data_IF_376638071803
#
_entry.id   IF_376638071803
#
_cell.length_a   1.000
_cell.length_b   1.000
_cell.length_c   1.000
_cell.angle_alpha   90.00
_cell.angle_beta   90.00
_cell.angle_gamma   90.00
#
_symmetry.space_group_name_H-M   'P 1'
#
loop_
_entity.id
_entity.type
_entity.pdbx_description
1 polymer ?
#
# COMPACT_ATOMS: atom_id res chain seq x y z
N UNK A 1 -80.77 15.33 -74.29
CA UNK A 1 -81.42 16.38 -73.66
C UNK A 1 -80.71 16.58 -72.59
N UNK A 2 -80.26 18.16 -72.80
CA UNK A 2 -80.18 19.19 -71.69
C UNK A 2 -80.02 19.04 -70.37
N UNK A 3 -79.20 19.69 -69.71
CA UNK A 3 -78.89 20.89 -69.43
C UNK A 3 -77.90 20.87 -68.48
N UNK A 4 -76.96 21.99 -68.58
CA UNK A 4 -76.04 23.15 -68.44
C UNK A 4 -77.03 23.34 -67.01
N UNK A 5 -75.78 24.22 -66.06
CA UNK A 5 -75.32 25.35 -65.43
C UNK A 5 -74.27 25.08 -64.44
N UNK A 6 -73.43 25.28 -64.04
CA UNK A 6 -72.48 26.64 -64.04
C UNK A 6 -72.64 27.47 -62.74
N UNK A 7 -72.01 27.69 -61.65
CA UNK A 7 -71.69 29.09 -61.16
C UNK A 7 -70.85 28.77 -60.05
N UNK A 8 -69.86 28.91 -60.23
CA UNK A 8 -68.77 30.09 -59.84
C UNK A 8 -68.69 30.68 -58.29
N UNK A 9 -67.33 30.22 -57.82
CA UNK A 9 -66.61 31.19 -57.13
C UNK A 9 -67.11 31.61 -55.68
N UNK A 10 -66.28 31.51 -54.80
CA UNK A 10 -65.46 32.83 -53.81
C UNK A 10 -64.50 32.71 -52.96
N UNK A 11 -63.24 32.78 -53.51
CA UNK A 11 -62.13 32.37 -52.84
C UNK A 11 -62.28 33.47 -51.34
N UNK A 12 -61.64 32.62 -50.12
CA UNK A 12 -61.55 33.68 -49.07
C UNK A 12 -59.85 33.06 -48.49
N UNK A 13 -58.95 33.45 -48.76
CA UNK A 13 -57.67 33.51 -48.03
C UNK A 13 -57.75 33.73 -46.94
N UNK A 14 -56.93 33.31 -45.73
CA UNK A 14 -56.58 33.42 -44.37
C UNK A 14 -57.23 32.90 -43.37
N UNK A 15 -56.76 31.60 -43.39
CA UNK A 15 -57.06 30.79 -42.01
C UNK A 15 -55.42 30.45 -41.19
N UNK A 16 -54.44 31.14 -41.06
CA UNK A 16 -53.33 30.61 -40.90
C UNK A 16 -53.91 29.85 -39.47
N UNK A 17 -53.15 27.98 -40.15
CA UNK A 17 -53.53 27.19 -39.02
C UNK A 17 -52.40 27.28 -38.34
N UNK A 18 -51.64 28.10 -36.84
CA UNK A 18 -50.56 28.05 -36.01
C UNK A 18 -51.07 26.20 -35.38
N UNK A 19 -49.91 25.52 -35.83
CA UNK A 19 -49.71 24.28 -35.62
C UNK A 19 -48.98 25.19 -34.17
N UNK A 20 -49.22 24.37 -32.97
CA UNK A 20 -48.81 24.73 -31.51
C UNK A 20 -47.83 23.61 -31.49
N UNK A 21 -46.72 24.58 -31.11
CA UNK A 21 -45.53 23.78 -30.75
C UNK A 21 -45.50 22.90 -29.48
N UNK A 22 -45.25 21.69 -29.40
CA UNK A 22 -45.40 20.65 -28.53
C UNK A 22 -45.05 21.40 -27.43
N UNK A 23 -45.74 22.00 -26.47
CA UNK A 23 -45.05 22.91 -24.68
C UNK A 23 -44.56 21.11 -24.01
N UNK A 24 -43.46 20.64 -24.55
CA UNK A 24 -41.89 19.90 -23.97
C UNK A 24 -41.34 20.35 -22.80
N UNK A 25 -41.45 21.78 -22.86
CA UNK A 25 -40.10 22.77 -22.44
C UNK A 25 -40.74 22.61 -20.69
N UNK A 26 -41.86 22.25 -20.20
CA UNK A 26 -42.22 22.60 -18.82
C UNK A 26 -42.17 21.58 -17.93
N UNK A 27 -42.19 20.07 -18.68
CA UNK A 27 -41.88 18.90 -17.61
C UNK A 27 -40.46 18.87 -17.30
N UNK A 28 -39.64 19.01 -18.47
CA UNK A 28 -38.43 18.98 -18.31
C UNK A 28 -37.60 19.76 -17.59
N UNK A 29 -38.07 20.98 -17.85
CA UNK A 29 -38.02 21.92 -16.34
C UNK A 29 -38.22 21.73 -15.14
N UNK A 30 -39.23 21.39 -14.88
CA UNK A 30 -39.82 20.98 -13.64
C UNK A 30 -38.53 19.58 -12.77
N UNK A 31 -38.26 18.80 -14.25
CA UNK A 31 -37.43 17.87 -13.61
C UNK A 31 -36.10 18.13 -13.24
N UNK A 32 -35.50 18.93 -13.82
CA UNK A 32 -33.74 19.69 -13.33
C UNK A 32 -34.01 20.02 -12.44
N UNK A 33 -35.23 20.93 -12.05
CA UNK A 33 -35.71 22.05 -10.70
C UNK A 33 -35.97 21.00 -9.72
N UNK A 34 -36.15 19.50 -9.56
CA UNK A 34 -36.44 18.75 -8.96
C UNK A 34 -35.27 17.88 -8.44
N UNK A 35 -34.33 17.85 -9.53
CA UNK A 35 -32.89 17.42 -9.55
C UNK A 35 -32.07 18.27 -8.81
N UNK A 36 -32.04 19.41 -9.26
CA UNK A 36 -30.98 20.71 -8.68
C UNK A 36 -31.86 20.80 -7.20
N UNK A 37 -32.90 20.81 -6.47
CA UNK A 37 -33.09 20.62 -5.24
C UNK A 37 -33.13 19.54 -4.36
N UNK A 38 -32.90 18.37 -5.41
CA UNK A 38 -32.04 17.11 -4.57
C UNK A 38 -31.08 16.98 -4.20
N UNK A 39 -29.94 17.36 -5.46
CA UNK A 39 -28.84 17.71 -5.29
C UNK A 39 -28.35 18.80 -4.22
N UNK A 40 -29.13 19.95 -3.57
CA UNK A 40 -28.96 21.02 -2.99
C UNK A 40 -29.31 20.43 -1.88
N UNK A 41 -30.06 19.73 -1.38
CA UNK A 41 -30.91 18.41 -0.49
C UNK A 41 -29.17 17.52 -0.09
N UNK A 42 -29.33 16.83 -0.87
CA UNK A 42 -27.92 16.07 -0.39
C UNK A 42 -26.48 16.88 -0.07
N UNK A 43 -26.19 17.87 -0.74
CA UNK A 43 -25.01 19.13 -0.46
C UNK A 43 -25.11 19.51 0.61
N UNK A 44 -26.59 19.77 0.90
CA UNK A 44 -26.98 20.10 2.20
C UNK A 44 -26.60 19.90 3.71
N UNK A 45 -27.21 18.22 3.58
CA UNK A 45 -27.00 17.10 3.99
C UNK A 45 -25.47 16.87 4.58
N UNK A 46 -24.95 16.74 3.47
CA UNK A 46 -23.08 16.47 3.81
C UNK A 46 -22.41 17.77 4.20
N UNK A 47 -22.70 18.95 4.12
CA UNK A 47 -22.56 20.17 5.16
C UNK A 47 -23.16 19.67 7.01
N UNK A 48 -23.92 19.30 7.29
CA UNK A 48 -24.93 19.34 7.88
C UNK A 48 -23.99 18.04 9.00
N UNK A 49 -24.15 17.08 7.81
CA UNK A 49 -24.10 15.79 8.73
C UNK A 49 -22.59 15.12 8.32
N UNK A 50 -21.37 15.83 8.07
CA UNK A 50 -20.16 15.23 7.64
C UNK A 50 -19.79 13.70 8.23
N UNK A 51 -20.49 13.25 9.14
CA UNK A 51 -19.99 11.75 9.56
C UNK A 51 -20.97 10.81 9.36
N UNK A 52 -22.49 11.12 9.01
CA UNK A 52 -23.40 10.47 8.45
C UNK A 52 -23.06 9.97 7.24
N UNK A 53 -22.67 11.19 6.26
CA UNK A 53 -22.17 10.85 4.78
C UNK A 53 -20.51 10.80 4.32
N UNK A 54 -19.96 9.42 5.12
CA UNK A 54 -19.17 8.90 4.46
C UNK A 54 -19.26 8.48 2.85
N UNK A 55 -18.68 9.61 2.11
CA UNK A 55 -18.68 9.79 0.77
C UNK A 55 -17.94 8.34 0.49
N UNK A 56 -17.09 7.52 0.82
CA UNK A 56 -16.58 6.64 0.69
C UNK A 56 -17.70 5.42 0.46
N UNK A 57 -18.38 5.39 1.76
CA UNK A 57 -19.05 4.11 1.42
C UNK A 57 -20.17 3.98 0.63
N UNK A 58 -20.47 5.54 0.18
CA UNK A 58 -21.62 5.52 -1.22
C UNK A 58 -20.86 4.92 -2.31
N UNK A 59 -19.24 6.00 -2.10
CA UNK A 59 -18.50 5.06 -3.79
C UNK A 59 -18.18 3.73 -3.39
N UNK A 60 -18.28 3.07 -1.90
CA UNK A 60 -17.98 1.54 -2.22
C UNK A 60 -19.35 0.80 -2.47
N UNK A 61 -20.64 1.43 -2.18
CA UNK A 61 -21.82 1.16 -2.16
C UNK A 61 -22.05 0.91 -3.57
N UNK A 62 -21.48 1.63 -4.75
CA UNK A 62 -22.08 1.79 -5.96
C UNK A 62 -20.78 1.10 -6.67
N UNK A 63 -19.65 0.84 -6.32
CA UNK A 63 -18.45 -0.19 -6.76
C UNK A 63 -18.51 -1.62 -6.68
N UNK A 64 -19.19 -1.36 -5.27
CA UNK A 64 -19.55 -3.66 -5.38
C UNK A 64 -20.94 -3.67 -5.43
N UNK A 65 -22.19 -2.75 -5.44
CA UNK A 65 -23.46 -2.71 -5.68
C UNK A 65 -23.90 -4.53 -6.18
N UNK A 66 -23.08 -5.07 -7.20
CA UNK A 66 -23.60 -6.08 -7.64
C UNK A 66 -22.66 -7.58 -7.09
N UNK A 67 -21.81 -6.91 -5.91
CA UNK A 67 -21.11 -8.32 -5.42
C UNK A 67 -21.49 -8.48 -3.99
N UNK A 68 -22.10 -7.88 -3.08
CA UNK A 68 -22.36 -8.49 -1.96
C UNK A 68 -23.01 -9.73 -1.85
N UNK A 69 -24.11 -10.03 -3.01
CA UNK A 69 -24.83 -11.40 -3.20
C UNK A 69 -23.72 -12.31 -3.51
N UNK A 70 -22.78 -12.30 -4.20
CA UNK A 70 -21.85 -13.51 -4.19
C UNK A 70 -21.22 -13.88 -3.57
N UNK A 71 -21.52 -15.14 -2.61
CA UNK A 71 -20.78 -15.91 -1.79
C UNK A 71 -18.99 -16.29 -2.60
N UNK A 72 -18.75 -15.79 -3.21
CA UNK A 72 -17.38 -16.43 -4.22
C UNK A 72 -16.84 -15.00 -4.74
N UNK A 73 -17.31 -14.05 -4.62
CA UNK A 73 -16.61 -12.46 -4.52
C UNK A 73 -15.51 -12.64 -3.92
N UNK A 74 -14.34 -12.27 -4.46
CA UNK A 74 -13.47 -11.62 -4.00
C UNK A 74 -12.26 -12.74 -3.06
N UNK A 75 -12.78 -13.90 -3.40
CA UNK A 75 -12.07 -15.21 -2.88
C UNK A 75 -11.78 -15.84 -4.20
N UNK A 76 -10.37 -15.74 -3.66
CA UNK A 76 -8.99 -16.18 -4.65
C UNK A 76 -8.62 -17.66 -4.30
N UNK A 77 -8.76 -18.10 -5.22
CA UNK A 77 -8.20 -19.48 -4.28
C UNK A 77 -6.49 -19.78 -4.87
N UNK A 78 -5.70 -20.22 -3.90
CA UNK A 78 -4.60 -20.17 -4.35
C UNK A 78 -3.89 -21.84 -3.71
N UNK A 79 -2.91 -22.28 -3.84
CA UNK A 79 -1.83 -22.80 -3.19
C UNK A 79 -1.17 -22.67 -2.12
N UNK A 80 -1.85 -22.39 -0.89
CA UNK A 80 -1.48 -21.82 0.26
C UNK A 80 -0.16 -22.69 0.96
N UNK A 81 0.83 -22.50 0.17
CA UNK A 81 2.04 -22.97 0.89
C UNK A 81 2.38 -22.04 2.43
N UNK A 82 3.29 -22.78 3.23
CA UNK A 82 3.77 -22.74 4.94
C UNK A 82 4.35 -21.08 4.82
N UNK A 83 5.14 -20.91 3.47
CA UNK A 83 6.03 -20.06 3.28
C UNK A 83 5.67 -18.87 2.43
N UNK A 84 4.38 -18.85 2.12
CA UNK A 84 3.94 -17.42 1.26
C UNK A 84 3.88 -16.63 1.52
N UNK A 85 4.19 -15.59 0.93
CA UNK A 85 4.21 -14.31 1.10
C UNK A 85 2.82 -13.73 0.30
N UNK A 86 2.35 -12.65 0.85
CA UNK A 86 1.16 -11.72 0.06
C UNK A 86 0.88 -9.90 0.20
N UNK A 87 0.80 -9.64 -0.74
CA UNK A 87 0.63 -8.02 -0.60
C UNK A 87 -0.46 -7.73 -1.65
N UNK A 88 -1.14 -6.13 -1.16
CA UNK A 88 -2.33 -6.10 -2.15
C UNK A 88 -1.47 -4.94 -3.03
N UNK A 89 -2.12 -5.07 -4.35
CA UNK A 89 -0.66 -4.74 -5.16
C UNK A 89 -2.05 -3.86 -6.57
N UNK A 90 -2.01 -3.27 -7.64
CA UNK A 90 -2.89 -3.04 -8.75
C UNK A 90 -3.94 -3.25 -8.50
N UNK A 91 -4.87 -2.90 -7.78
CA UNK A 91 -6.10 -3.59 -7.28
C UNK A 91 -6.55 -5.20 -7.10
N UNK A 92 -5.43 -5.41 -6.73
CA UNK A 92 -5.64 -7.07 -6.65
C UNK A 92 -4.41 -7.56 -6.03
N UNK A 93 -3.97 -8.98 -5.93
CA UNK A 93 -3.31 -9.38 -5.17
C UNK A 93 -1.96 -9.80 -5.21
N UNK A 94 -0.65 -9.62 -4.76
CA UNK A 94 0.21 -10.00 -5.05
C UNK A 94 0.66 -11.24 -4.44
N UNK A 95 0.90 -12.69 -4.98
CA UNK A 95 1.22 -14.16 -3.87
C UNK A 95 2.91 -14.11 -4.50
N UNK A 96 4.14 -13.95 -3.55
CA UNK A 96 5.35 -14.44 -3.19
C UNK A 96 4.98 -16.12 -3.00
N UNK A 97 5.59 -17.08 -3.58
CA UNK A 97 6.08 -18.49 -3.46
C UNK A 97 7.11 -18.62 -3.29
N UNK A 98 7.56 -20.49 -2.97
CA UNK A 98 9.16 -20.50 -3.11
C UNK A 98 9.52 -20.89 -4.88
N UNK A 99 7.78 -20.96 -5.93
CA UNK A 99 8.47 -21.10 -7.34
C UNK A 99 8.16 -19.92 -8.01
N UNK A 100 7.97 -18.72 -7.34
CA UNK A 100 7.66 -17.48 -8.01
C UNK A 100 6.76 -16.57 -7.46
N UNK A 101 6.71 -16.08 -8.40
CA UNK A 101 5.40 -14.53 -7.95
C UNK A 101 4.34 -14.93 -8.68
N UNK A 102 3.23 -14.59 -8.43
CA UNK A 102 1.41 -14.28 -9.21
C UNK A 102 1.02 -12.79 -8.65
N UNK A 103 0.83 -12.64 -9.72
CA UNK A 103 -0.56 -11.47 -9.30
C UNK A 103 -1.99 -11.78 -9.60
N UNK A 104 -2.88 -12.09 -8.93
CA UNK A 104 -4.25 -11.94 -9.21
C UNK A 104 -5.17 -10.63 -9.24
N UNK A 105 -6.07 -10.46 -9.94
CA UNK A 105 -7.16 -9.29 -10.00
C UNK A 105 -8.02 -10.46 -8.42
N UNK A 106 -8.48 -9.32 -8.28
CA UNK A 106 -10.06 -9.47 -7.68
C UNK A 106 -10.83 -10.40 -7.68
N UNK A 107 -11.15 -10.43 -8.87
CA UNK A 107 -12.18 -11.80 -9.63
C UNK A 107 -11.36 -12.79 -9.73
N UNK A 108 -10.27 -13.04 -9.58
CA UNK A 108 -9.92 -14.34 -9.23
C UNK A 108 -8.80 -14.52 -10.43
N UNK A 109 -9.06 -13.37 -11.65
CA UNK A 109 -8.10 -13.62 -12.83
C UNK A 109 -6.40 -14.40 -12.50
N UNK A 110 -5.54 -14.35 -12.83
CA UNK A 110 -4.03 -14.25 -13.16
C UNK A 110 -3.59 -13.62 -14.08
N UNK A 111 -3.22 -12.44 -13.87
CA UNK A 111 -2.61 -11.33 -14.91
C UNK A 111 -1.32 -11.40 -14.87
N UNK A 112 -0.30 -12.28 -14.01
CA UNK A 112 1.14 -12.46 -14.25
C UNK A 112 1.60 -14.08 -13.60
N UNK A 113 2.34 -14.66 -13.88
CA UNK A 113 3.02 -15.54 -13.56
C UNK A 113 4.49 -15.31 -14.00
N UNK A 114 5.47 -14.94 -12.62
CA UNK A 114 7.09 -15.68 -12.95
C UNK A 114 7.41 -16.48 -12.31
N UNK A 115 8.10 -17.62 -12.69
CA UNK A 115 8.59 -18.39 -12.12
C UNK A 115 10.03 -18.32 -11.99
N UNK A 116 10.37 -18.72 -10.70
CA UNK A 116 11.83 -18.77 -10.41
C UNK A 116 11.93 -19.58 -8.53
N UNK A 117 13.38 -19.58 -8.73
CA UNK A 117 13.92 -20.35 -6.72
C UNK A 117 13.84 -18.87 -6.07
N UNK A 118 13.19 -19.28 -5.31
CA UNK A 118 12.88 -17.85 -3.71
C UNK A 118 12.82 -18.80 -2.79
N UNK A 119 13.40 -19.56 -2.20
CA UNK A 119 13.54 -20.13 -1.13
C UNK A 119 12.45 -19.81 0.15
N UNK A 120 12.59 -18.53 0.57
CA UNK A 120 12.37 -17.91 1.40
C UNK A 120 11.95 -16.11 1.00
N UNK A 121 11.02 -16.37 0.38
CA UNK A 121 10.34 -15.09 -0.25
C UNK A 121 9.75 -14.08 0.37
N UNK A 122 10.54 -13.10 0.06
CA UNK A 122 9.54 -11.52 0.89
C UNK A 122 9.25 -10.64 -0.20
N UNK A 123 8.45 -9.94 -0.03
CA UNK A 123 7.89 -9.25 -0.70
C UNK A 123 7.98 -7.40 -0.03
N UNK A 124 8.48 -7.02 -1.70
CA UNK A 124 7.99 -5.68 -1.01
C UNK A 124 7.01 -4.63 -1.97
N UNK A 125 6.11 -3.82 -1.62
CA UNK A 125 5.18 -3.16 -3.21
C UNK A 125 5.38 -1.65 -2.37
N UNK A 126 5.69 -0.80 -3.37
CA UNK A 126 5.28 0.76 -3.27
C UNK A 126 5.39 1.22 -4.83
N UNK A 127 4.49 2.17 -5.13
CA UNK A 127 4.18 2.83 -6.36
C UNK A 127 3.35 1.82 -6.85
N UNK A 128 4.29 1.87 -8.43
CA UNK A 128 3.72 0.78 -9.68
C UNK A 128 5.10 -0.80 -9.57
N UNK A 129 5.65 -0.62 -8.39
CA UNK A 129 6.54 -2.16 -8.11
C UNK A 129 6.09 -2.93 -7.15
N UNK A 130 5.72 -4.21 -7.58
CA UNK A 130 6.03 -5.01 -6.57
C UNK A 130 7.18 -6.13 -6.55
N UNK A 131 8.33 -6.01 -5.65
CA UNK A 131 9.60 -6.74 -6.02
C UNK A 131 9.21 -7.60 -5.05
N UNK A 132 9.45 -9.38 -5.64
CA UNK A 132 9.67 -10.11 -4.96
C UNK A 132 11.14 -10.64 -4.49
N UNK A 133 12.02 -11.04 -3.84
CA UNK A 133 13.48 -11.65 -4.02
C UNK A 133 13.06 -12.67 -2.63
N UNK A 134 14.41 -13.56 -2.33
CA UNK A 134 15.03 -14.29 -1.58
C UNK A 134 16.44 -14.38 -1.01
N UNK A 135 16.49 -13.81 0.75
CA UNK A 135 17.78 -13.49 1.31
C UNK A 135 18.90 -15.01 1.04
N UNK A 136 19.97 -14.80 0.28
CA UNK A 136 20.43 -15.73 0.01
C UNK A 136 20.38 -16.53 -1.23
N UNK A 137 19.52 -15.65 -1.88
CA UNK A 137 19.28 -16.57 -3.79
C UNK A 137 19.84 -15.27 -4.17
N UNK A 138 20.02 -15.43 -5.72
CA UNK A 138 20.74 -14.17 -6.95
C UNK A 138 19.41 -14.21 -7.28
N UNK A 139 18.61 -14.25 -7.25
CA UNK A 139 16.93 -14.64 -7.94
C UNK A 139 16.05 -13.13 -7.71
N UNK A 140 15.60 -12.67 -8.44
CA UNK A 140 14.70 -11.37 -7.94
C UNK A 140 13.32 -11.72 -9.17
N UNK A 141 12.32 -11.44 -8.75
CA UNK A 141 11.14 -10.84 -9.68
C UNK A 141 10.79 -9.53 -9.27
N UNK A 142 9.83 -9.05 -10.21
CA UNK A 142 9.42 -7.93 -9.85
C UNK A 142 8.18 -7.49 -11.00
N UNK A 143 7.22 -7.52 -10.51
CA UNK A 143 5.84 -7.32 -11.18
C UNK A 143 5.29 -5.46 -11.57
N UNK A 144 5.40 -4.93 -12.34
CA UNK A 144 4.02 -4.11 -12.78
C UNK A 144 2.97 -3.75 -12.79
N UNK A 145 2.14 -2.56 -12.78
CA UNK A 145 0.82 -2.97 -13.20
C UNK A 145 0.38 -3.24 -14.52
N UNK A 146 -1.12 -4.45 -14.06
CA UNK A 146 -1.73 -4.85 -15.32
C UNK A 146 -1.05 -6.26 -15.20
N UNK A 147 -0.11 -5.96 -14.58
CA UNK A 147 1.14 -7.71 -14.89
C UNK A 147 2.05 -7.29 -15.79
N UNK A 148 2.38 -6.57 -15.97
CA UNK A 148 3.98 -6.55 -16.56
C UNK A 148 4.96 -6.84 -15.97
N UNK A 149 6.00 -7.33 -16.45
CA UNK A 149 7.28 -8.08 -16.32
C UNK A 149 8.39 -6.76 -16.11
N UNK A 150 8.75 -6.45 -15.41
CA UNK A 150 9.65 -5.46 -14.69
C UNK A 150 11.21 -5.61 -14.54
N UNK A 151 11.27 -7.31 -13.74
CA UNK A 151 12.51 -7.87 -13.33
C UNK A 151 11.98 -9.18 -13.77
N UNK A 152 13.10 -10.19 -14.38
CA UNK A 152 13.20 -11.65 -14.02
C UNK A 152 14.04 -11.87 -14.22
N UNK A 153 14.92 -11.64 -13.08
CA UNK A 153 16.77 -12.03 -13.61
C UNK A 153 17.50 -12.72 -12.52
N UNK A 154 18.32 -13.02 -12.24
CA UNK A 154 19.68 -13.59 -11.89
C UNK A 154 20.53 -12.40 -11.52
N UNK A 155 20.92 -11.76 -10.33
CA UNK A 155 21.89 -10.70 -10.02
C UNK A 155 23.36 -11.26 -10.17
N UNK A 156 23.73 -10.32 -10.11
CA UNK A 156 25.84 -10.94 -10.03
C UNK A 156 25.92 -11.32 -7.77
N UNK A 157 25.00 -11.29 -7.64
CA UNK A 157 25.28 -11.45 -5.83
C UNK A 157 23.83 -11.94 -5.15
N UNK A 158 24.09 -12.61 -4.22
CA UNK A 158 23.10 -13.06 -3.60
C UNK A 158 22.25 -11.79 -2.53
N UNK A 159 21.20 -11.94 -2.38
CA UNK A 159 20.35 -10.94 -2.28
C UNK A 159 20.47 -10.88 -0.39
N UNK A 160 20.27 -9.35 0.46
CA UNK A 160 20.58 -10.03 1.85
C UNK A 160 19.22 -8.86 2.26
N UNK A 161 18.98 -7.89 1.69
CA UNK A 161 17.30 -6.96 1.91
C UNK A 161 17.37 -6.40 0.66
N UNK A 162 15.93 -5.68 0.62
CA UNK A 162 15.35 -4.89 -0.44
C UNK A 162 14.29 -4.00 -0.16
N UNK A 163 14.16 -3.03 -0.32
CA UNK A 163 13.21 -1.97 -0.31
C UNK A 163 12.62 -1.18 -1.51
N UNK A 164 10.88 -0.89 -1.43
CA UNK A 164 10.11 -0.29 -2.51
C UNK A 164 9.65 0.94 -1.98
N UNK A 165 9.85 2.11 -2.23
CA UNK A 165 9.61 3.30 -1.93
C UNK A 165 7.78 3.53 -2.28
N UNK A 166 7.27 4.28 -2.49
CA UNK A 166 5.92 4.88 -1.97
C UNK A 166 5.99 5.36 -3.86
N UNK A 167 7.05 6.04 -4.28
CA UNK A 167 6.88 6.04 -5.69
C UNK A 167 7.86 4.83 -6.75
N UNK A 168 8.04 3.63 -5.99
CA UNK A 168 8.39 2.44 -6.52
C UNK A 168 9.60 2.64 -7.03
N UNK A 169 10.68 3.87 -6.11
CA UNK A 169 12.24 3.24 -6.63
C UNK A 169 12.47 2.64 -5.51
N UNK A 170 13.35 1.78 -6.13
CA UNK A 170 13.94 -0.28 -5.40
C UNK A 170 14.95 0.27 -5.24
N UNK A 171 15.40 -0.23 -3.43
CA UNK A 171 17.09 -0.30 -3.30
C UNK A 171 16.99 -1.85 -2.51
N UNK A 172 18.28 -2.27 -3.44
CA UNK A 172 18.61 -3.61 -2.42
C UNK A 172 20.04 -3.69 -2.14
N UNK A 173 20.66 -4.76 -1.80
CA UNK A 173 21.95 -4.62 -0.65
C UNK A 173 22.10 -6.62 -1.76
N UNK A 174 23.01 -6.79 -2.04
CA UNK A 174 23.57 -7.97 -2.56
C UNK A 174 24.95 -8.08 -1.65
N UNK A 175 25.59 -9.63 -1.64
CA UNK A 175 26.91 -9.94 -1.56
C UNK A 175 27.87 -9.98 -2.76
N UNK A 176 28.64 -9.46 -3.18
CA UNK A 176 29.11 -9.32 -4.64
C UNK A 176 30.54 -9.75 -4.34
N UNK A 177 31.41 -10.56 -5.30
CA UNK A 177 32.89 -10.66 -5.43
C UNK A 177 33.31 -9.45 -5.24
N UNK A 178 34.34 -9.30 -4.07
CA UNK A 178 35.19 -8.41 -3.98
C UNK A 178 34.87 -7.41 -2.69
N UNK A 179 33.65 -7.27 -2.72
CA UNK A 179 32.70 -6.55 -1.30
C UNK A 179 31.89 -7.46 -0.41
N UNK A 180 32.06 -6.43 1.01
CA UNK A 180 31.28 -7.37 1.58
C UNK A 180 29.84 -7.09 1.43
N UNK A 181 29.52 -6.47 0.82
CA UNK A 181 27.87 -5.65 0.51
C UNK A 181 28.03 -4.89 -0.42
N UNK A 182 27.36 -4.98 -1.27
CA UNK A 182 26.65 -3.97 -2.13
C UNK A 182 25.14 -3.33 -2.36
N UNK A 183 24.95 -2.02 -2.31
CA UNK A 183 23.78 -1.31 -2.44
C UNK A 183 23.33 -0.69 -3.43
N UNK A 184 22.24 -1.13 -4.38
CA UNK A 184 21.80 -0.45 -5.42
C UNK A 184 20.64 0.25 -5.81
N UNK A 185 20.70 1.33 -5.95
CA UNK A 185 18.99 2.42 -6.06
C UNK A 185 18.43 1.65 -7.72
N UNK A 186 17.73 1.32 -7.61
CA UNK A 186 16.94 1.54 -9.33
C UNK A 186 15.97 2.76 -9.35
N UNK A 187 15.44 3.63 -10.25
CA UNK A 187 14.40 3.82 -10.43
C UNK A 187 12.69 3.53 -10.66
N UNK A 188 11.65 3.89 -10.68
CA UNK A 188 10.48 3.35 -10.69
C UNK A 188 10.52 2.34 -11.98
N UNK A 189 11.65 2.81 -13.05
CA UNK A 189 11.49 1.65 -14.18
C UNK A 189 12.54 0.44 -14.19
N UNK A 190 13.26 0.40 -13.07
CA UNK A 190 14.01 -0.71 -12.77
C UNK A 190 15.68 -0.57 -13.21
N UNK A 191 15.44 0.95 -13.87
CA UNK A 191 16.93 0.85 -14.10
C UNK A 191 17.70 1.61 -12.95
N UNK A 192 19.29 1.04 -13.24
CA UNK A 192 20.24 1.75 -11.79
C UNK A 192 20.50 2.83 -12.07
N UNK A 193 20.39 3.81 -10.87
CA UNK A 193 20.48 4.92 -10.51
C UNK A 193 21.71 5.65 -9.43
N UNK A 194 21.72 4.52 -8.95
CA UNK A 194 23.21 4.59 -8.02
C UNK A 194 23.90 3.41 -7.36
N UNK A 195 24.52 3.12 -7.03
CA UNK A 195 25.52 2.10 -6.22
C UNK A 195 26.40 2.36 -5.17
N UNK A 196 26.21 1.95 -3.86
CA UNK A 196 27.59 1.97 -3.18
C UNK A 196 27.82 0.94 -2.78
N UNK A 197 29.57 0.52 -2.45
CA UNK A 197 29.97 -0.58 -2.41
C UNK A 197 30.79 -0.73 -1.30
N UNK A 198 30.50 -1.66 -0.36
CA UNK A 198 31.34 -1.55 0.74
C UNK A 198 32.62 -2.52 1.08
N UNK A 199 33.50 -2.38 0.80
CA UNK A 199 34.53 -3.51 1.13
C UNK A 199 34.53 -4.32 2.89
N UNK A 200 34.88 -3.35 3.74
CA UNK A 200 35.51 -3.34 4.86
C UNK A 200 33.92 -3.71 5.92
N UNK A 201 32.79 -3.17 5.21
CA UNK A 201 31.66 -3.75 6.20
C UNK A 201 30.23 -4.20 5.48
N UNK A 202 29.76 -4.91 6.59
CA UNK A 202 28.36 -5.49 6.12
C UNK A 202 27.12 -4.74 6.35
N UNK A 203 26.05 -4.60 5.51
CA UNK A 203 24.85 -4.09 5.35
C UNK A 203 24.01 -5.00 5.51
N UNK A 204 23.40 -4.72 6.33
CA UNK A 204 22.01 -5.42 7.00
C UNK A 204 20.55 -5.32 6.21
N UNK A 205 20.38 -3.85 5.94
CA UNK A 205 19.05 -3.39 5.90
C UNK A 205 19.20 -2.18 4.78
N UNK A 206 18.01 -2.00 4.34
CA UNK A 206 18.17 -0.57 3.38
C UNK A 206 16.93 -0.34 3.38
N UNK A 207 16.64 1.02 3.02
CA UNK A 207 15.10 2.12 2.58
C UNK A 207 15.52 3.19 1.71
N UNK A 208 15.15 3.19 0.56
CA UNK A 208 15.09 4.36 -0.31
C UNK A 208 13.83 5.21 -0.29
N UNK A 209 14.16 6.17 0.07
CA UNK A 209 12.97 7.90 0.10
C UNK A 209 11.96 7.38 -1.26
N UNK A 210 11.14 8.50 -1.09
CA UNK A 210 9.89 8.46 -2.00
C UNK A 210 10.61 8.59 -2.98
N UNK A 211 11.04 9.70 -3.54
CA UNK A 211 11.72 9.98 -4.82
C UNK A 211 12.76 9.40 -5.48
N UNK A 212 13.67 8.50 -4.64
CA UNK A 212 14.71 7.71 -4.78
C UNK A 212 16.14 8.73 -4.33
N UNK A 213 15.73 10.15 -3.97
CA UNK A 213 16.48 10.82 -3.30
C UNK A 213 17.81 10.64 -2.60
N UNK A 214 17.37 9.84 -1.07
CA UNK A 214 17.97 9.30 -0.31
C UNK A 214 18.34 7.47 0.05
N UNK A 215 19.25 6.98 -0.10
CA UNK A 215 18.95 5.71 0.96
C UNK A 215 19.93 6.00 1.61
N UNK A 216 19.38 5.27 2.62
CA UNK A 216 19.33 4.75 4.18
C UNK A 216 19.79 3.26 4.17
N UNK A 217 20.95 3.08 4.67
CA UNK A 217 21.39 1.64 5.17
C UNK A 217 22.20 1.31 6.58
N UNK A 218 21.48 0.20 6.98
CA UNK A 218 22.18 -0.10 8.56
C UNK A 218 23.26 -0.52 7.81
N UNK A 219 24.44 -0.83 8.46
CA UNK A 219 25.89 -1.30 8.56
C UNK A 219 26.10 -1.69 10.00
N UNK A 220 27.13 -3.08 9.54
CA UNK A 220 27.22 -3.78 11.39
C UNK A 220 28.89 -3.65 11.27
N UNK A 221 29.10 -3.30 12.88
CA UNK A 221 30.18 -3.06 13.43
C UNK A 221 30.26 -3.73 14.81
N UNK A 222 30.96 -4.18 14.61
CA UNK A 222 31.93 -4.78 15.88
C UNK A 222 33.25 -3.78 16.87
N UNK A 223 32.72 -3.73 17.84
CA UNK A 223 33.16 -3.40 18.82
C UNK A 223 33.72 -4.04 20.11
N UNK A 224 34.87 -4.46 20.47
CA UNK A 224 35.79 -4.97 21.52
C UNK A 224 34.16 -6.25 22.00
N UNK A 225 34.23 -6.85 20.73
CA UNK A 225 33.23 -8.05 20.80
C UNK A 225 32.02 -8.09 20.87
N UNK A 226 31.36 -6.83 20.75
CA UNK A 226 29.65 -6.76 20.47
C UNK A 226 29.76 -5.89 19.23
N UNK A 227 28.52 -6.95 18.58
CA UNK A 227 27.74 -6.16 17.23
C UNK A 227 26.54 -5.24 17.75
N UNK A 228 26.88 -4.01 16.88
CA UNK A 228 26.07 -2.88 16.89
C UNK A 228 25.44 -2.29 15.27
N UNK A 229 24.74 -1.61 15.19
CA UNK A 229 24.35 -0.96 13.41
C UNK A 229 24.69 0.28 14.03
N UNK A 230 24.90 0.80 12.89
CA UNK A 230 25.18 2.51 12.36
C UNK A 230 24.27 2.63 11.36
N UNK A 231 23.66 3.70 11.43
CA UNK A 231 22.90 3.85 10.00
C UNK A 231 23.47 4.94 8.87
N UNK A 232 23.89 4.66 7.90
CA UNK A 232 23.99 5.97 7.05
C UNK A 232 23.17 6.47 6.14
N UNK A 233 23.20 7.25 5.75
CA UNK A 233 22.08 7.96 4.79
C UNK A 233 22.87 8.49 3.58
N UNK A 234 22.67 8.18 2.37
CA UNK A 234 23.66 8.91 1.16
C UNK A 234 22.17 9.40 0.40
N UNK A 235 23.18 10.54 -0.46
CA UNK A 235 22.35 11.21 -1.55
C UNK A 235 22.52 10.05 -2.97
N UNK A 236 21.76 10.16 -3.19
CA UNK A 236 21.76 9.32 -4.86
C UNK A 236 21.96 10.42 -6.15
N UNK A 237 21.80 11.50 -5.94
CA UNK A 237 22.08 12.56 -6.78
C UNK A 237 23.55 12.39 -7.53
N UNK A 238 24.30 11.82 -6.80
CA UNK A 238 25.97 11.57 -7.26
C UNK A 238 26.09 10.83 -8.03
N UNK A 239 27.20 11.31 -9.23
CA UNK A 239 27.43 10.55 -10.31
C UNK A 239 27.89 9.01 -9.76
N UNK A 240 27.54 8.23 -10.37
CA UNK A 240 27.98 6.61 -10.43
C UNK A 240 29.60 6.33 -10.04
N UNK A 241 30.59 7.54 -10.88
CA UNK A 241 31.56 7.48 -10.90
C UNK A 241 32.46 7.58 -9.79
N UNK A 242 31.81 8.23 -8.56
CA UNK A 242 32.41 8.61 -7.49
C UNK A 242 32.41 7.84 -6.29
N UNK A 243 31.26 6.52 -6.74
CA UNK A 243 30.69 5.71 -5.46
C UNK A 243 31.99 4.85 -4.62
N UNK A 244 33.41 4.96 -5.23
CA UNK A 244 34.21 3.52 -4.79
C UNK A 244 34.71 4.60 -3.33
N UNK A 245 34.62 6.03 -2.69
CA UNK A 245 34.95 5.74 -1.67
C UNK A 245 33.63 6.36 -0.53
N UNK A 246 34.20 5.78 0.70
CA UNK A 246 32.91 6.59 1.90
C UNK A 246 32.84 7.82 2.21
N UNK A 247 33.46 8.78 0.93
CA UNK A 247 32.98 10.03 0.78
C UNK A 247 31.59 10.78 0.49
N UNK A 248 31.22 10.04 -0.39
CA UNK A 248 29.22 10.22 -0.39
C UNK A 248 28.31 10.28 0.75
N UNK A 249 28.63 10.22 1.93
CA UNK A 249 28.28 9.49 3.13
C UNK A 249 27.73 11.11 3.80
N UNK A 250 26.00 11.31 3.84
CA UNK A 250 25.58 12.50 4.23
C UNK A 250 25.41 12.72 5.61
N UNK A 251 25.41 12.00 6.22
CA UNK A 251 24.88 11.43 7.83
C UNK A 251 24.94 10.13 8.28
N UNK A 252 25.87 10.25 9.28
CA UNK A 252 26.03 8.46 10.27
C UNK A 252 25.12 8.63 11.50
N UNK A 253 24.64 7.91 12.05
CA UNK A 253 23.81 7.51 13.21
C UNK A 253 24.61 6.61 13.86
N UNK A 254 24.73 6.54 15.12
CA UNK A 254 24.80 5.34 16.25
C UNK A 254 24.00 5.41 16.84
N UNK A 255 23.64 3.96 17.01
CA UNK A 255 22.33 3.43 17.97
C UNK A 255 22.54 3.04 19.35
N UNK A 256 23.93 3.27 19.88
CA UNK A 256 24.22 2.52 21.04
C UNK A 256 24.60 1.01 20.75
N UNK A 257 24.63 -0.05 21.66
CA UNK A 257 24.78 -1.20 20.93
C UNK A 257 23.25 -1.76 21.03
N UNK A 258 22.81 -1.98 19.47
CA UNK A 258 21.68 -2.21 19.03
C UNK A 258 21.88 -2.62 17.93
N UNK A 259 21.32 -3.73 17.28
CA UNK A 259 21.21 -3.78 15.76
C UNK A 259 19.44 -3.58 15.22
N UNK A 260 20.07 -3.40 14.17
CA UNK A 260 18.93 -2.65 13.35
C UNK A 260 18.19 -3.69 12.50
N UNK A 261 16.83 -4.20 12.41
CA UNK A 261 16.47 -5.66 11.82
C UNK A 261 15.48 -4.66 10.75
N UNK A 262 15.19 -3.51 10.22
CA UNK A 262 14.62 -2.97 9.20
C UNK A 262 14.80 -1.53 9.56
N UNK A 263 14.85 -0.87 8.02
CA UNK A 263 14.61 0.60 7.88
C UNK A 263 13.74 0.68 6.77
N UNK A 264 12.87 1.84 6.94
CA UNK A 264 11.70 2.14 6.33
C UNK A 264 11.84 3.65 6.13
N UNK A 265 11.72 4.41 4.91
CA UNK A 265 11.13 5.90 4.66
C UNK A 265 9.60 5.97 4.86
N UNK A 266 9.16 7.01 5.37
CA UNK A 266 8.04 6.93 6.13
C UNK A 266 6.94 7.84 4.68
N UNK A 267 8.11 8.98 4.45
CA UNK A 267 7.71 9.64 3.30
C UNK A 267 9.35 10.24 2.63
N UNK A 268 9.22 11.01 2.26
CA UNK A 268 10.57 11.90 1.50
C UNK A 268 11.73 12.16 2.43
N UNK A 269 11.49 12.34 3.73
CA UNK A 269 12.27 13.06 4.40
C UNK A 269 12.59 12.39 5.89
N UNK A 270 11.67 11.23 6.40
CA UNK A 270 11.69 10.82 7.77
C UNK A 270 11.68 9.28 7.45
N UNK A 271 13.04 8.76 8.20
CA UNK A 271 13.25 7.70 8.15
C UNK A 271 12.72 6.84 9.60
N UNK A 272 12.06 5.31 9.45
CA UNK A 272 11.91 5.07 10.66
C UNK A 272 13.32 3.69 10.88
N UNK A 273 13.89 3.49 11.97
CA UNK A 273 14.62 2.20 11.84
C UNK A 273 14.03 1.04 13.34
N UNK A 274 13.48 -0.04 12.77
CA UNK A 274 13.00 -1.03 13.67
C UNK A 274 14.52 -1.14 14.26
N UNK A 275 14.88 -1.68 15.61
CA UNK A 275 16.00 -1.55 16.46
C UNK A 275 15.30 -2.60 17.32
N UNK A 276 16.66 -3.33 17.83
CA UNK A 276 16.07 -4.44 18.81
C UNK A 276 15.47 -4.27 19.87
N UNK A 277 15.44 -2.99 20.57
CA UNK A 277 14.52 -2.36 22.01
C UNK A 277 13.47 -1.34 21.44
N UNK A 278 13.97 -0.90 20.55
CA UNK A 278 12.96 0.49 20.20
C UNK A 278 12.96 0.29 18.62
N UNK A 279 11.88 1.45 18.07
CA UNK A 279 11.46 2.15 17.19
C UNK A 279 11.76 3.74 17.14
N UNK A 280 12.55 4.13 16.32
CA UNK A 280 13.35 5.34 15.97
C UNK A 280 12.91 5.59 14.88
N UNK A 281 12.72 7.28 14.92
CA UNK A 281 11.86 8.16 13.99
C UNK A 281 13.30 9.22 13.58
N UNK A 282 13.59 8.96 12.77
CA UNK A 282 14.41 10.32 12.43
C UNK A 282 14.60 10.83 11.10
N UNK A 283 14.88 12.39 10.81
CA UNK A 283 14.76 12.77 9.69
C UNK A 283 16.19 12.51 8.81
N UNK A 284 16.49 12.89 7.09
CA UNK A 284 17.45 12.78 6.76
C UNK A 284 18.72 13.39 6.98
N UNK A 285 18.75 14.63 7.73
CA UNK A 285 19.84 15.31 8.40
C UNK A 285 20.13 14.83 9.80
N UNK A 286 19.94 13.34 10.07
CA UNK A 286 20.16 12.65 11.08
C UNK A 286 19.79 13.13 12.77
N UNK A 287 18.79 13.77 12.90
CA UNK A 287 18.28 13.79 13.56
C UNK A 287 17.23 12.70 14.33
N UNK A 288 17.27 12.72 15.57
CA UNK A 288 16.41 11.59 16.44
C UNK A 288 15.32 12.44 16.51
N UNK A 289 14.04 12.16 16.18
CA UNK A 289 12.68 12.96 16.09
C UNK A 289 11.75 12.39 17.38
N UNK A 290 11.80 11.54 17.69
CA UNK A 290 11.27 10.76 18.21
C UNK A 290 11.81 9.06 18.78
N UNK A 291 11.38 8.28 19.39
CA UNK A 291 11.66 6.57 19.29
C UNK A 291 10.35 6.14 20.16
N UNK A 292 10.06 5.15 20.19
CA UNK A 292 9.04 4.56 20.83
C UNK A 292 9.83 2.98 21.37
N UNK A 293 10.14 2.45 22.62
CA UNK A 293 10.58 1.66 23.52
C UNK A 293 10.01 0.24 22.96
N UNK A 294 10.41 -0.52 22.60
CA UNK A 294 9.92 -2.37 22.08
C UNK A 294 10.92 -2.94 22.89
N UNK A 295 10.39 -4.06 23.64
CA UNK A 295 11.17 -5.29 24.26
C UNK A 295 11.10 -6.05 22.79
N UNK A 296 12.24 -7.27 22.55
CA UNK A 296 12.55 -8.01 21.64
C UNK A 296 10.85 -8.59 21.50
N UNK A 297 10.30 -9.09 21.85
CA UNK A 297 9.00 -10.10 21.94
C UNK A 297 8.24 -9.14 22.23
N UNK A 298 7.89 -7.89 21.97
CA UNK A 298 6.35 -7.25 21.98
C UNK A 298 6.01 -6.93 20.59
N UNK A 299 6.55 -6.60 19.74
CA UNK A 299 6.24 -6.08 18.84
C UNK A 299 6.00 -7.06 17.68
N UNK A 300 4.23 -7.14 17.88
CA UNK A 300 3.72 -8.79 17.06
C UNK A 300 3.54 -7.92 15.85
N UNK A 301 3.49 -7.25 14.60
CA UNK A 301 3.18 -6.71 13.94
C UNK A 301 2.67 -5.26 13.68
N UNK A 302 4.00 -4.85 12.22
CA UNK A 302 3.60 -3.32 12.01
C UNK A 302 3.42 -3.40 10.43
N UNK A 303 2.55 -2.15 9.98
CA UNK A 303 2.24 -1.41 8.55
C UNK A 303 2.46 0.03 8.30
N UNK A 304 3.36 0.18 7.37
CA UNK A 304 3.78 1.08 6.97
C UNK A 304 2.18 1.72 6.10
N UNK A 305 1.52 2.92 6.03
CA UNK A 305 0.82 3.26 4.78
C UNK A 305 1.34 4.34 4.05
N UNK A 306 1.37 4.56 2.31
CA UNK A 306 1.25 5.30 1.59
C UNK A 306 1.11 6.65 2.04
N UNK A 307 0.76 7.01 3.04
CA UNK A 307 -0.06 8.56 3.70
C UNK A 307 1.71 8.50 4.54
N UNK A 308 2.70 7.94 4.39
CA UNK A 308 3.70 8.28 5.83
C UNK A 308 3.05 7.91 7.22
N UNK A 309 2.29 7.49 7.63
CA UNK A 309 2.03 6.99 8.60
C UNK A 309 1.80 5.45 9.36
N UNK A 310 2.26 5.28 10.52
CA UNK A 310 2.44 3.63 10.47
C UNK A 310 0.99 2.80 11.54
N UNK A 311 0.25 2.00 11.80
CA UNK A 311 0.80 0.82 12.48
C UNK A 311 1.22 -0.20 13.11
N UNK A 312 0.76 -0.31 14.72
CA UNK A 312 1.82 -1.15 15.39
C UNK A 312 1.19 -2.27 16.46
N UNK A 313 1.05 -3.21 16.73
CA UNK A 313 0.51 -3.86 17.56
C UNK A 313 1.37 -4.58 18.21
N UNK A 314 1.63 -4.35 19.88
CA UNK A 314 2.49 -4.70 20.67
C UNK A 314 1.70 -5.88 21.39
N UNK A 315 2.66 -6.87 21.78
CA UNK A 315 1.72 -7.68 22.98
C UNK A 315 2.23 -7.22 23.94
N UNK A 316 0.90 -7.43 24.72
CA UNK A 316 0.90 -7.18 26.31
C UNK A 316 0.81 -8.57 27.48
N UNK A 317 1.89 -8.02 28.25
CA UNK A 317 1.68 -9.25 29.59
C UNK A 317 0.69 -9.48 30.14
N UNK A 318 -0.24 -10.32 29.60
CA UNK A 318 -1.61 -11.32 29.83
C UNK A 318 -1.92 -11.30 28.68
N UNK A 319 -1.97 -11.44 27.61
CA UNK A 319 -2.19 -12.23 26.44
C UNK A 319 -3.13 -10.91 25.62
N UNK A 320 -3.32 -9.73 25.60
CA UNK A 320 -4.33 -8.32 24.77
C UNK A 320 -2.77 -7.87 24.23
N UNK A 321 -3.07 -6.89 23.17
CA UNK A 321 -2.38 -5.79 22.32
C UNK A 321 -2.72 -4.98 22.49
N UNK A 322 -1.72 -3.76 22.42
CA UNK A 322 -1.85 -2.17 22.04
C UNK A 322 -1.47 -1.97 20.82
N UNK A 323 -2.35 -1.79 20.56
CA UNK A 323 -2.02 -0.97 19.00
C UNK A 323 -2.15 0.36 18.71
N UNK A 324 -0.97 1.15 18.37
CA UNK A 324 -0.51 2.68 18.30
C UNK A 324 -0.88 2.47 16.61
N UNK A 325 -1.47 3.86 16.54
CA UNK A 325 -0.53 4.51 15.19
C UNK A 325 0.02 5.53 15.24
N UNK A 326 0.99 5.87 14.55
CA UNK A 326 1.98 6.98 14.61
C UNK A 326 1.91 7.70 13.06
N UNK A 327 2.44 8.89 13.12
CA UNK A 327 2.83 9.73 12.03
C UNK A 327 4.26 9.53 11.60
N UNK A 328 4.55 10.47 10.43
CA UNK A 328 6.00 10.11 10.45
C UNK A 328 6.97 10.97 11.17
N UNK A 329 6.87 11.36 11.78
CA UNK A 329 7.80 11.93 12.94
C UNK A 329 8.14 10.75 14.24
N UNK A 330 7.31 10.60 14.23
CA UNK A 330 7.13 9.18 15.53
C UNK A 330 5.81 9.29 16.44
N UNK A 331 5.02 10.92 16.45
CA UNK A 331 3.86 11.40 17.30
C UNK A 331 2.75 10.17 17.13
N UNK A 332 1.98 9.97 18.42
CA UNK A 332 0.91 9.54 18.64
C UNK A 332 0.35 9.84 17.65
N UNK A 333 -0.75 9.36 17.01
CA UNK A 333 -2.10 9.56 16.24
C UNK A 333 -3.39 9.57 17.19
N UNK A 334 -3.24 7.58 17.51
CA UNK A 334 -4.25 6.93 18.19
C UNK A 334 -3.72 5.89 18.75
N UNK A 335 -4.57 5.44 19.69
CA UNK A 335 -4.17 4.47 21.19
C UNK A 335 -5.48 3.95 20.78
N UNK A 336 -5.06 2.31 20.71
CA UNK A 336 -6.07 1.48 21.24
C UNK A 336 -5.54 0.02 22.01
N UNK A 337 -5.85 -0.19 23.62
CA UNK A 337 -6.14 -1.28 24.21
C UNK A 337 -6.70 -2.45 24.02
N UNK A 338 -6.33 -3.77 23.25
CA UNK A 338 -7.24 -5.30 23.04
C UNK A 338 -7.35 -6.08 24.21
N UNK A 339 -8.49 -6.90 24.48
CA UNK A 339 -8.60 -7.94 25.14
C UNK A 339 -7.54 -9.32 24.47
N UNK A 340 -7.63 -9.23 23.22
CA UNK A 340 -7.22 -10.16 22.33
C UNK A 340 -5.82 -10.03 22.07
N UNK A 341 -5.13 -11.04 21.53
CA UNK A 341 -4.25 -10.67 20.59
C UNK A 341 -4.12 -10.31 19.16
N UNK A 342 -3.22 -9.46 18.40
CA UNK A 342 -3.31 -9.25 16.90
C UNK A 342 -2.64 -9.81 16.97
N UNK A 343 -2.87 -10.90 15.54
CA UNK A 343 -2.43 -11.44 14.42
C UNK A 343 -1.91 -10.80 13.49
N UNK A 344 -2.44 -9.93 12.99
CA UNK A 344 -1.82 -8.82 11.69
C UNK A 344 -2.87 -7.87 11.54
N UNK A 345 -1.79 -6.77 11.37
CA UNK A 345 -2.25 -5.54 11.19
C UNK A 345 -2.03 -4.70 9.70
N UNK A 346 -2.98 -4.03 9.01
CA UNK A 346 -2.36 -3.21 8.08
C UNK A 346 -2.76 -2.01 7.62
N UNK A 347 -2.57 -1.05 6.49
CA UNK A 347 -2.60 0.50 6.77
C UNK A 347 -2.78 0.38 5.18
N UNK A 348 -3.39 1.47 4.49
CA UNK A 348 -3.75 1.95 3.56
C UNK A 348 -3.86 3.42 3.16
N UNK A 349 -3.88 4.68 2.74
CA UNK A 349 -3.90 5.82 2.93
C UNK A 349 -4.14 6.17 4.15
N UNK A 350 -5.45 6.27 4.55
CA UNK A 350 -6.39 6.98 6.10
C UNK A 350 -6.63 5.66 6.47
N UNK A 351 -6.96 4.42 6.16
CA UNK A 351 -7.46 3.08 6.66
C UNK A 351 -6.16 2.49 7.08
N UNK A 352 -6.88 1.69 7.88
CA UNK A 352 -6.22 0.78 9.02
C UNK A 352 -6.76 -0.77 9.13
N UNK A 353 -6.10 -1.86 8.91
CA UNK A 353 -7.31 -3.27 9.26
C UNK A 353 -6.22 -3.84 10.40
N UNK A 354 -7.02 -3.99 11.55
CA UNK A 354 -6.48 -4.97 12.92
C UNK A 354 -7.23 -6.28 12.84
N UNK A 355 -5.98 -7.35 12.54
CA UNK A 355 -7.37 -8.93 13.03
C UNK A 355 -6.59 -9.42 14.34
N UNK A 356 -7.61 -10.08 15.10
CA UNK A 356 -7.32 -10.76 15.89
C UNK A 356 -7.62 -12.25 15.49
N UNK A 357 -7.90 -12.59 17.09
CA UNK A 357 -8.25 -14.32 17.01
C UNK A 357 -9.44 -14.44 16.59
N UNK A 358 -10.41 -13.56 17.14
CA UNK A 358 -11.60 -13.48 16.73
C UNK A 358 -12.42 -12.43 15.65
N UNK A 359 -11.83 -11.72 15.68
CA UNK A 359 -12.50 -10.35 14.60
C UNK A 359 -11.42 -9.95 14.03
N UNK A 360 -12.31 -9.47 13.00
CA UNK A 360 -11.34 -8.28 11.68
C UNK A 360 -12.23 -6.81 12.36
N UNK A 361 -11.41 -5.89 12.34
CA UNK A 361 -11.80 -4.16 12.57
C UNK A 361 -11.15 -3.41 11.72
N UNK A 362 -11.85 -2.65 11.45
CA UNK A 362 -11.01 -1.37 10.68
C UNK A 362 -11.25 -0.21 11.12
N UNK A 363 -10.64 0.27 10.81
CA UNK A 363 -10.31 1.97 11.48
C UNK A 363 -9.63 2.75 10.64
N UNK A 364 -10.08 4.31 11.11
CA UNK A 364 -9.33 5.44 10.36
C UNK A 364 -7.94 4.94 11.02
N UNK A 365 -6.78 6.58 10.42
CA UNK A 365 -5.57 6.42 11.31
C UNK A 365 -5.52 7.38 12.80
N UNK A 366 -6.84 7.66 13.56
CA UNK A 366 -6.83 8.07 14.90
C UNK A 366 -7.31 6.79 16.03
N UNK A 367 -7.50 5.51 15.20
CA UNK A 367 -8.13 4.07 15.27
C UNK A 367 -9.34 4.59 15.89
N UNK A 368 -10.28 5.68 15.32
CA UNK A 368 -11.66 5.26 15.18
C UNK A 368 -12.43 4.27 14.55
N UNK A 369 -12.91 3.54 15.04
CA UNK A 369 -13.70 2.20 14.35
C UNK A 369 -14.74 2.56 13.16
N UNK A 370 -14.43 1.74 12.43
CA UNK A 370 -15.31 2.00 10.65
C UNK A 370 -15.97 0.65 10.97
N UNK A 371 -16.00 -0.42 11.18
CA UNK A 371 -16.62 -1.45 10.84
C UNK A 371 -16.09 -2.93 11.46
N UNK A 372 -16.65 -3.69 11.74
CA UNK A 372 -16.27 -4.99 12.28
C UNK A 372 -16.56 -6.33 11.86
N UNK A 373 -15.90 -7.28 11.49
CA UNK A 373 -16.30 -8.75 11.41
C UNK A 373 -16.35 -9.71 12.05
N UNK A 374 -16.91 -10.97 12.43
CA UNK A 374 -16.59 -11.57 13.17
C UNK A 374 -15.77 -13.07 12.48
N UNK A 375 -17.02 -12.82 10.99
CA UNK A 375 -16.15 -13.86 10.17
C UNK A 375 -14.66 -14.23 9.83
N UNK A 376 -14.05 -14.35 10.45
CA UNK A 376 -12.32 -14.24 10.72
C UNK A 376 -11.75 -15.63 10.22
N UNK A 377 -12.87 -16.65 10.24
CA UNK A 377 -12.00 -18.36 10.23
C UNK A 377 -11.71 -18.87 9.00
N UNK A 378 -10.02 -18.79 9.61
CA UNK A 378 -8.84 -19.54 9.22
C UNK A 378 -8.18 -18.19 8.61
N UNK A 379 -8.20 -17.14 8.73
CA UNK A 379 -7.39 -15.67 8.36
C UNK A 379 -5.84 -15.79 9.37
N UNK A 380 -5.11 -15.86 8.27
CA UNK A 380 -3.49 -15.46 9.59
C UNK A 380 -3.35 -14.35 9.22
N UNK A 381 -3.33 -13.25 7.57
CA UNK A 381 -2.71 -12.00 7.66
C UNK A 381 -4.67 -11.12 6.80
N UNK A 382 -4.29 -9.85 7.10
CA UNK A 382 -5.05 -8.72 6.39
C UNK A 382 -4.56 -7.43 5.60
N UNK A 383 -4.84 -7.30 4.52
CA UNK A 383 -4.43 -6.39 3.79
C UNK A 383 -5.52 -5.53 3.95
N UNK A 384 -5.18 -4.22 4.13
CA UNK A 384 -5.63 -2.56 3.89
C UNK A 384 -5.62 -2.24 2.62
N UNK A 385 -6.80 -1.48 1.73
CA UNK A 385 -6.99 -0.95 0.46
C UNK A 385 -7.37 0.27 0.67
N UNK A 386 -6.87 1.05 -0.46
CA UNK A 386 -7.19 2.71 -0.85
C UNK A 386 -8.25 2.69 -0.14
N UNK A 387 -9.54 1.86 -0.83
CA UNK A 387 -10.65 2.18 -0.60
C UNK A 387 -11.47 1.91 0.50
N UNK A 388 -10.72 1.69 1.36
CA UNK A 388 -11.13 0.59 2.57
C UNK A 388 -11.69 -0.64 2.78
N UNK A 389 -11.54 -1.17 1.95
CA UNK A 389 -11.85 -2.56 1.86
C UNK A 389 -10.86 -3.37 2.57
N UNK A 390 -10.76 -4.94 2.87
CA UNK A 390 -9.84 -5.24 3.11
C UNK A 390 -9.67 -6.68 2.77
N UNK A 391 -8.83 -7.16 2.46
CA UNK A 391 -8.47 -8.95 2.02
C UNK A 391 -8.25 -9.63 3.21
N UNK A 392 -8.76 -10.38 3.87
CA UNK A 392 -8.30 -11.82 4.70
C UNK A 392 -7.71 -12.82 4.17
N UNK A 393 -6.47 -12.45 4.49
CA UNK A 393 -5.90 -14.23 3.65
C UNK A 393 -5.73 -15.25 4.38
N UNK A 394 -5.94 -16.53 4.01
CA UNK A 394 -6.01 -17.74 5.13
C UNK A 394 -5.52 -18.64 4.35
N UNK A 395 -5.79 -19.82 4.55
CA UNK A 395 -5.20 -21.60 4.13
C UNK A 395 -6.28 -21.53 3.38
N UNK A 396 -6.07 -21.56 2.08
CA UNK A 396 -7.08 -21.79 0.85
C UNK A 396 -7.28 -20.48 0.23
N UNK A 397 -7.15 -19.37 0.47
CA UNK A 397 -7.47 -18.25 -0.59
C UNK A 397 -7.39 -17.00 0.21
N UNK A 398 -8.04 -15.96 -0.56
CA UNK A 398 -8.36 -14.54 0.35
C UNK A 398 -10.14 -14.90 0.07
N UNK A 399 -10.42 -13.58 1.12
CA UNK A 399 -11.97 -13.14 0.89
C UNK A 399 -12.02 -11.33 1.05
N UNK A 400 -12.73 -11.07 0.30
CA UNK A 400 -12.61 -9.63 0.81
C UNK A 400 -13.95 -9.05 1.34
N UNK A 401 -13.18 -8.18 2.29
CA UNK A 401 -14.46 -7.39 3.34
C UNK A 401 -14.58 -6.33 2.46
N UNK A 402 -16.07 -5.82 3.13
CA UNK A 402 -16.12 -4.48 2.28
C UNK A 402 -16.94 -3.90 3.77
N UNK A 403 -16.18 -3.10 4.52
CA UNK A 403 -17.44 -2.31 5.92
C UNK A 403 -17.74 -1.13 5.50
#
# INVERSE_FOLDING_TARGET
MTTERRYFTLNNPDQTVTQGAPRTGGRLRRILWILLVLVALIAALCLIFPRLMNTDRVVRFFRYMGLRDKASYGRLEFDSGAGNVYAGFDDGLLVGTENGVTLYSLDGEQKALIQGSLPTPILRCGGDVGLVFSPGSAYAAAVGPGGTVLMDEALSGAFINADVSADGFTAYITAETGYKSVATVLDSSMEPIYRFSSRTRYLNACAVSEQGEYLAVARLEEENGVYRSAITILRTDLPLEDLEQDSSETVRLTLGNQLVYELRFLDRTHLMAVAQNEIIFFNVDGERLSSLPTRTNQLADYAVSTDGWLILALEQNGGGSRVLTLNASGELLGELDLQERVRSVSAAERYAAVLTDSCLQTFDRKLAVYDRSWDVLAATQVIARPDGTVLLVGSGGTRLFIP
#
